data_IF_959560656412
#
_entry.id   IF_959560656412
#
_cell.length_a   1.000
_cell.length_b   1.000
_cell.length_c   1.000
_cell.angle_alpha   90.00
_cell.angle_beta   90.00
_cell.angle_gamma   90.00
#
_symmetry.space_group_name_H-M   'P 1'
#
loop_
_entity.id
_entity.type
_entity.pdbx_description
1 polymer ?
#
# COMPACT_ATOMS: atom_id res chain seq x y z
N UNK A 1 12.77 -21.73 2.34
CA UNK A 1 13.05 -20.37 1.84
C UNK A 1 12.28 -19.24 2.73
N UNK A 2 12.31 -18.62 3.31
CA UNK A 2 11.78 -17.30 3.71
C UNK A 2 11.58 -16.57 2.62
N UNK A 3 9.93 -15.77 2.22
CA UNK A 3 9.92 -14.67 1.16
C UNK A 3 10.06 -13.67 1.50
N UNK A 4 10.40 -12.51 0.79
CA UNK A 4 10.60 -10.93 1.72
C UNK A 4 9.38 -10.89 2.15
N UNK A 5 8.17 -11.72 1.94
CA UNK A 5 6.88 -11.23 2.47
C UNK A 5 7.07 -11.28 3.87
N UNK A 6 7.22 -12.61 4.04
CA UNK A 6 7.32 -13.20 5.76
C UNK A 6 8.38 -12.38 6.33
N UNK A 7 9.73 -12.28 5.68
CA UNK A 7 10.71 -11.36 6.11
C UNK A 7 9.93 -9.76 6.95
N UNK A 8 9.11 -8.97 6.45
CA UNK A 8 8.85 -7.87 6.29
C UNK A 8 7.72 -7.89 7.05
N UNK A 9 6.84 -8.98 7.08
CA UNK A 9 5.49 -9.39 8.11
C UNK A 9 6.63 -9.68 9.92
N UNK A 10 7.72 -10.27 9.83
CA UNK A 10 8.53 -10.92 10.92
C UNK A 10 9.42 -9.20 11.23
N UNK A 11 9.64 -8.26 10.81
CA UNK A 11 10.53 -6.98 10.95
C UNK A 11 9.08 -6.35 11.61
N UNK A 12 7.32 -6.58 10.92
CA UNK A 12 6.73 -5.31 11.72
C UNK A 12 6.26 -5.95 12.76
N UNK A 13 6.04 -7.61 13.32
CA UNK A 13 5.81 -7.92 14.75
C UNK A 13 6.52 -7.51 15.38
N UNK A 14 8.43 -7.44 15.17
CA UNK A 14 8.99 -7.16 15.91
C UNK A 14 9.33 -5.33 16.52
N UNK A 15 8.75 -4.12 15.11
CA UNK A 15 9.18 -3.35 15.80
C UNK A 15 7.79 -2.24 15.75
N UNK A 16 6.58 -2.86 15.71
CA UNK A 16 5.32 -2.32 15.99
C UNK A 16 4.36 -2.86 17.10
N UNK A 17 3.84 -2.46 17.53
CA UNK A 17 2.79 -2.68 18.87
C UNK A 17 1.40 -3.37 17.92
N UNK A 18 0.89 -4.55 18.13
CA UNK A 18 0.46 -4.68 17.78
C UNK A 18 -1.11 -5.63 18.98
N UNK A 19 -2.19 -5.44 18.87
CA UNK A 19 -2.62 -6.29 19.48
C UNK A 19 -3.31 -7.86 19.41
N UNK A 20 -3.21 -8.33 20.61
CA UNK A 20 -2.21 -10.13 21.00
C UNK A 20 -3.04 -10.98 19.59
N UNK A 21 -4.48 -10.57 19.34
CA UNK A 21 -5.30 -11.27 18.24
C UNK A 21 -4.22 -11.60 17.06
N UNK A 22 -4.15 -9.84 16.60
CA UNK A 22 -3.31 -9.49 15.38
C UNK A 22 -1.58 -10.36 14.88
N UNK A 23 -1.27 -9.62 16.36
CA UNK A 23 0.19 -10.73 16.12
C UNK A 23 -0.19 -12.02 15.50
N UNK A 24 -0.89 -12.86 16.35
CA UNK A 24 -1.17 -14.05 15.84
C UNK A 24 -1.43 -14.97 14.36
N UNK A 25 -2.71 -13.58 13.67
CA UNK A 25 -2.60 -13.45 12.29
C UNK A 25 -1.19 -13.38 11.87
N UNK A 26 -0.44 -12.45 11.95
CA UNK A 26 0.61 -12.08 11.23
C UNK A 26 1.92 -13.04 11.27
N UNK A 27 1.86 -14.39 12.33
CA UNK A 27 2.76 -14.88 12.16
C UNK A 27 1.88 -15.88 11.65
N UNK A 28 0.88 -15.83 11.69
CA UNK A 28 0.48 -17.10 10.03
C UNK A 28 1.28 -16.74 8.83
N UNK A 29 1.28 -15.17 8.71
CA UNK A 29 1.53 -14.93 7.31
C UNK A 29 2.74 -14.93 7.40
N UNK A 30 3.61 -15.00 8.38
CA UNK A 30 5.10 -15.28 8.55
C UNK A 30 5.91 -16.93 8.42
N UNK A 31 4.37 -17.61 9.00
CA UNK A 31 4.80 -18.81 8.81
C UNK A 31 4.44 -19.38 7.41
N UNK A 32 3.47 -18.80 6.34
CA UNK A 32 2.86 -19.58 5.53
C UNK A 32 2.75 -18.72 4.60
N UNK A 33 3.45 -17.37 4.40
CA UNK A 33 3.08 -16.47 3.47
C UNK A 33 1.74 -15.77 3.42
N UNK A 34 1.08 -15.20 2.36
CA UNK A 34 -0.20 -14.47 2.54
C UNK A 34 -0.91 -16.09 1.21
N UNK A 35 -1.56 -16.98 2.39
CA UNK A 35 -1.97 -18.02 1.76
C UNK A 35 -3.73 -18.29 2.62
N UNK A 36 -4.12 -17.64 1.25
CA UNK A 36 -6.25 -17.73 1.86
C UNK A 36 -6.13 -18.89 2.59
N UNK A 37 -5.71 -20.46 2.26
CA UNK A 37 -6.13 -21.51 3.02
C UNK A 37 -5.54 -21.97 4.67
N UNK A 38 -4.12 -21.02 4.42
CA UNK A 38 -3.33 -21.06 5.84
C UNK A 38 -4.30 -20.53 7.03
N UNK A 39 -4.88 -19.14 6.20
CA UNK A 39 -5.63 -17.98 6.80
C UNK A 39 -6.78 -18.79 7.11
N UNK A 40 -7.65 -19.53 6.69
CA UNK A 40 -9.13 -20.20 6.35
C UNK A 40 -8.52 -21.10 7.47
N UNK A 41 -7.66 -22.29 7.43
CA UNK A 41 -7.84 -22.63 8.83
C UNK A 41 -7.65 -22.34 10.42
N UNK A 42 -6.61 -21.18 10.29
CA UNK A 42 -6.67 -20.03 11.19
C UNK A 42 -7.57 -19.65 11.69
N UNK A 43 -8.62 -19.57 11.09
CA UNK A 43 -9.80 -18.80 11.48
C UNK A 43 -10.80 -20.26 11.96
N UNK A 44 -10.87 -21.12 11.26
CA UNK A 44 -11.20 -22.25 12.58
C UNK A 44 -10.96 -22.57 13.36
N UNK A 45 -9.62 -22.64 13.24
CA UNK A 45 -9.13 -23.12 15.04
C UNK A 45 -9.58 -22.24 15.89
N UNK A 46 -9.55 -20.85 15.93
CA UNK A 46 -9.97 -20.16 16.45
C UNK A 46 -11.48 -19.28 16.58
N UNK A 47 -12.16 -20.35 16.17
CA UNK A 47 -13.22 -19.53 16.07
C UNK A 47 -13.66 -18.36 15.14
N UNK A 48 -13.01 -17.78 14.24
CA UNK A 48 -13.26 -16.18 13.65
C UNK A 48 -14.30 -16.44 12.48
N UNK A 49 -15.40 -16.16 12.63
CA UNK A 49 -16.41 -16.39 11.76
C UNK A 49 -16.52 -15.31 10.38
N UNK A 50 -16.20 -14.25 10.57
CA UNK A 50 -15.37 -13.29 10.03
C UNK A 50 -15.08 -12.48 10.21
N UNK A 51 -13.62 -12.21 9.44
CA UNK A 51 -12.31 -11.69 9.40
C UNK A 51 -12.91 -10.13 9.17
N UNK A 52 -13.88 -9.91 8.49
CA UNK A 52 -13.77 -8.18 8.06
C UNK A 52 -14.69 -7.32 9.26
N UNK A 53 -14.74 -8.49 10.62
CA UNK A 53 -15.03 -7.64 11.91
C UNK A 53 -14.37 -6.56 12.79
N UNK A 54 -12.59 -7.25 11.92
CA UNK A 54 -11.65 -6.79 12.41
C UNK A 54 -10.90 -5.74 11.36
N UNK A 55 -11.48 -5.43 10.50
CA UNK A 55 -11.21 -4.36 9.41
C UNK A 55 -10.56 -3.58 9.67
N UNK A 56 -10.81 -2.48 10.89
CA UNK A 56 -10.23 -1.38 11.93
C UNK A 56 -9.07 -1.54 11.76
N UNK A 57 -8.43 -3.06 12.38
CA UNK A 57 -7.20 -2.80 12.95
C UNK A 57 -6.57 -3.57 11.52
N UNK A 58 -7.35 -4.55 10.74
CA UNK A 58 -6.24 -5.11 9.58
C UNK A 58 -5.94 -3.96 8.69
N UNK A 59 -6.70 -3.12 8.69
CA UNK A 59 -6.42 -1.98 7.67
C UNK A 59 -5.35 -1.35 8.03
N UNK A 60 -4.61 -1.11 9.36
CA UNK A 60 -3.35 -0.72 9.69
C UNK A 60 -2.05 -1.30 9.54
N UNK A 61 -2.63 -2.79 9.58
CA UNK A 61 -1.51 -3.83 8.92
C UNK A 61 -1.19 -3.39 7.75
N UNK A 62 -2.02 -3.77 6.75
CA UNK A 62 -1.56 -3.46 5.09
C UNK A 62 -1.31 -2.14 5.17
N UNK A 63 -1.63 -0.69 5.59
CA UNK A 63 -0.77 0.26 5.61
C UNK A 63 0.94 0.46 6.16
N UNK A 64 1.08 -0.54 7.11
CA UNK A 64 2.07 -0.52 7.89
C UNK A 64 3.03 -1.46 7.42
N UNK A 65 2.53 -2.46 6.24
CA UNK A 65 3.32 -3.45 5.23
C UNK A 65 3.83 -2.31 4.19
N UNK A 66 2.72 -1.82 3.55
CA UNK A 66 3.01 -0.53 2.47
C UNK A 66 4.36 0.49 2.72
N UNK A 67 3.95 1.02 3.63
CA UNK A 67 4.83 2.04 4.41
C UNK A 67 6.56 1.42 4.45
N UNK A 68 6.27 0.22 5.29
CA UNK A 68 7.63 -0.28 5.48
C UNK A 68 8.41 -0.84 4.10
N UNK A 69 7.69 -1.27 2.86
CA UNK A 69 8.24 -1.70 1.73
C UNK A 69 8.70 -0.25 0.98
N UNK A 70 8.07 1.18 1.02
CA UNK A 70 7.91 2.50 0.83
C UNK A 70 9.54 3.07 1.40
N UNK A 71 9.82 2.19 2.68
CA UNK A 71 11.04 2.64 3.35
C UNK A 71 12.21 2.15 2.14
N UNK A 72 12.23 1.34 1.84
CA UNK A 72 13.53 0.42 1.10
C UNK A 72 13.75 1.35 -0.26
N UNK A 73 12.56 1.62 -0.83
CA UNK A 73 12.41 2.29 -2.05
C UNK A 73 11.35 2.48 -2.77
N UNK A 74 10.73 2.56 -3.91
CA UNK A 74 9.41 2.50 -4.96
C UNK A 74 8.54 1.08 -4.62
N UNK A 75 7.69 1.09 -4.36
CA UNK A 75 6.66 -0.18 -4.23
C UNK A 75 6.66 -1.13 -5.66
N UNK A 76 7.31 -1.53 -5.41
CA UNK A 76 7.57 -2.62 -6.59
C UNK A 76 6.42 -3.52 -6.90
N UNK A 77 6.36 -3.83 -8.06
CA UNK A 77 5.08 -4.35 -8.47
C UNK A 77 4.33 -5.86 -7.82
N UNK A 78 5.32 -6.67 -7.53
CA UNK A 78 5.25 -7.86 -6.52
C UNK A 78 4.56 -7.43 -5.27
N UNK A 79 5.21 -6.21 -4.51
CA UNK A 79 4.72 -5.32 -3.18
C UNK A 79 3.16 -4.57 -3.05
N UNK A 80 2.62 -4.24 -4.22
CA UNK A 80 1.45 -3.77 -4.89
C UNK A 80 0.25 -4.97 -5.03
N UNK A 81 1.14 -5.78 -5.63
CA UNK A 81 0.19 -7.61 -5.91
C UNK A 81 -0.11 -7.87 -4.60
N UNK A 82 0.83 -8.15 -3.29
CA UNK A 82 0.95 -8.22 -2.13
C UNK A 82 -0.11 -7.64 -1.31
N UNK A 83 -0.33 -6.39 -1.14
CA UNK A 83 -1.14 -5.50 -0.57
C UNK A 83 -2.41 -5.23 -1.08
N UNK A 84 -2.71 -5.93 -2.78
CA UNK A 84 -4.03 -6.82 -3.11
C UNK A 84 -4.66 -7.55 -2.30
N UNK A 85 -3.24 -8.72 -2.46
CA UNK A 85 -3.56 -9.90 -1.30
C UNK A 85 -3.82 -9.98 -0.32
N UNK A 86 -3.41 -8.91 0.46
CA UNK A 86 -3.73 -8.36 2.30
C UNK A 86 -5.30 -7.95 1.93
N UNK A 87 -5.86 -6.86 1.05
CA UNK A 87 -6.94 -6.34 1.26
C UNK A 87 -7.40 -7.69 0.87
N UNK A 88 -7.75 -8.64 -0.19
CA UNK A 88 -8.39 -9.38 -0.29
C UNK A 88 -8.28 -10.55 0.78
N UNK A 89 -7.68 -10.74 1.83
CA UNK A 89 -7.12 -11.67 2.67
C UNK A 89 -7.96 -11.02 4.10
N UNK A 90 -8.28 -10.23 3.88
CA UNK A 90 -9.04 -8.96 5.22
C UNK A 90 -10.06 -8.58 4.71
N UNK A 91 -10.50 -8.61 3.46
CA UNK A 91 -11.87 -8.56 3.05
C UNK A 91 -11.74 -6.42 2.98
N UNK A 92 -10.50 -6.30 2.83
CA UNK A 92 -10.71 -4.63 2.71
C UNK A 92 -11.05 -4.25 1.44
N UNK A 93 -11.77 -3.21 1.01
CA UNK A 93 -12.15 -2.21 -0.01
C UNK A 93 -11.80 -0.86 -0.11
N UNK A 94 -11.61 -0.26 -1.07
CA UNK A 94 -10.68 0.99 -1.15
C UNK A 94 -11.57 2.11 -0.67
N UNK A 95 -13.10 1.45 -0.32
CA UNK A 95 -13.66 2.52 0.18
C UNK A 95 -13.38 2.27 1.60
N UNK A 96 -12.99 1.37 2.42
CA UNK A 96 -12.70 1.61 4.03
C UNK A 96 -11.75 1.95 4.32
N UNK A 97 -10.98 2.37 3.53
CA UNK A 97 -9.70 3.13 3.85
C UNK A 97 -10.42 5.00 4.74
N UNK A 98 -11.70 5.48 3.67
CA UNK A 98 -12.04 6.36 4.22
C UNK A 98 -13.19 6.42 5.27
N UNK A 99 -13.82 5.60 5.23
CA UNK A 99 -15.05 4.80 6.42
C UNK A 99 -14.44 5.12 7.49
N UNK A 100 -13.02 4.66 7.48
CA UNK A 100 -12.44 4.17 8.81
C UNK A 100 -11.17 5.38 9.10
N UNK A 101 -11.04 6.63 8.82
CA UNK A 101 -10.63 8.02 8.44
C UNK A 101 -9.04 7.76 8.33
N UNK A 102 -8.95 6.58 7.47
CA UNK A 102 -7.11 6.54 7.12
C UNK A 102 -6.68 6.76 5.99
N UNK A 103 -7.45 7.85 4.69
CA UNK A 103 -7.20 8.70 3.89
C UNK A 103 -5.97 9.59 4.13
N UNK A 104 -5.29 10.39 5.32
CA UNK A 104 -4.07 10.95 5.94
C UNK A 104 -2.82 10.06 5.40
N UNK A 105 -3.16 8.50 6.13
CA UNK A 105 -2.12 7.64 6.00
C UNK A 105 -1.96 6.95 4.24
N UNK A 106 -2.56 6.88 3.43
CA UNK A 106 -2.83 7.00 2.45
C UNK A 106 -2.47 7.99 1.48
N UNK A 107 -2.61 9.00 1.71
CA UNK A 107 -2.16 10.22 1.34
C UNK A 107 -0.78 10.70 1.16
N UNK A 108 -0.03 10.37 2.37
CA UNK A 108 1.60 10.47 2.72
C UNK A 108 2.18 9.18 2.04
N UNK A 109 1.58 7.79 1.85
CA UNK A 109 2.22 6.95 1.26
C UNK A 109 2.38 7.37 0.11
N UNK A 110 1.63 8.00 -0.86
CA UNK A 110 1.16 8.13 -2.11
C UNK A 110 2.10 9.24 -2.80
N UNK A 111 1.80 10.62 -1.44
CA UNK A 111 3.01 11.20 -2.05
C UNK A 111 4.52 10.33 -1.92
N UNK A 112 4.69 9.92 -0.77
CA UNK A 112 6.40 9.18 -0.77
C UNK A 112 6.37 8.73 -1.96
N UNK A 113 5.73 7.27 -2.50
CA UNK A 113 5.87 7.04 -3.51
C UNK A 113 6.41 7.50 -5.11
N UNK A 114 5.56 9.25 -5.01
CA UNK A 114 5.16 9.76 -6.44
C UNK A 114 6.46 10.13 -6.21
N UNK A 115 6.83 10.99 -4.79
CA UNK A 115 8.37 11.75 -4.76
C UNK A 115 9.38 11.08 -5.00
N UNK A 116 9.49 9.31 -4.55
CA UNK A 116 10.64 8.84 -4.99
C UNK A 116 10.76 8.52 -6.44
N UNK A 117 9.30 8.66 -7.23
CA UNK A 117 9.22 8.18 -8.86
C UNK A 117 9.74 9.23 -9.36
N UNK A 118 9.86 10.16 -8.96
CA UNK A 118 10.42 11.33 -9.68
C UNK A 118 11.93 11.98 -9.53
N UNK A 119 12.24 11.32 -7.99
CA UNK A 119 14.35 11.52 -7.87
C UNK A 119 14.59 11.20 -9.25
N UNK A 120 14.56 10.49 -10.22
CA UNK A 120 15.36 10.32 -10.92
C UNK A 120 15.31 11.13 -12.35
N UNK A 121 14.16 12.22 -12.30
CA UNK A 121 13.20 12.91 -13.24
C UNK A 121 13.08 11.86 -14.51
N UNK A 122 12.38 10.09 -14.46
CA UNK A 122 12.29 9.64 -15.64
C UNK A 122 11.11 9.26 -15.08
N UNK A 123 10.01 9.00 -15.71
CA UNK A 123 9.04 7.99 -15.81
C UNK A 123 9.14 6.30 -16.25
N UNK A 124 9.41 5.40 -16.32
CA UNK A 124 9.28 4.37 -17.07
C UNK A 124 7.36 4.10 -17.06
N UNK A 125 7.37 2.87 -18.13
CA UNK A 125 6.14 2.26 -18.44
C UNK A 125 5.54 1.83 -16.86
N UNK A 126 6.24 0.67 -16.50
CA UNK A 126 6.04 -0.12 -15.36
C UNK A 126 5.69 1.20 -14.34
N UNK A 127 5.79 2.59 -13.87
CA UNK A 127 5.93 3.23 -13.35
C UNK A 127 4.44 4.10 -13.14
N UNK A 128 4.06 4.30 -14.69
CA UNK A 128 2.67 4.87 -14.73
C UNK A 128 1.47 3.30 -14.84
N UNK A 129 1.89 2.38 -14.67
CA UNK A 129 0.98 1.04 -14.40
C UNK A 129 0.62 1.13 -12.68
N UNK A 130 2.14 1.51 -12.18
CA UNK A 130 1.82 1.29 -10.46
C UNK A 130 1.48 2.73 -10.06
N UNK A 131 1.04 3.53 -10.60
CA UNK A 131 0.25 4.77 -10.16
C UNK A 131 -1.33 4.20 -10.53
N UNK A 132 -1.58 4.14 -11.73
CA UNK A 132 -2.98 3.71 -11.95
C UNK A 132 -2.93 2.33 -10.93
N UNK A 133 -2.55 1.33 -10.54
CA UNK A 133 -2.84 0.52 -9.58
C UNK A 133 -2.98 0.80 -8.07
N UNK A 134 -1.79 1.58 -7.80
CA UNK A 134 -2.35 2.43 -6.39
C UNK A 134 -3.56 3.35 -6.24
N UNK A 135 -3.65 3.81 -7.44
CA UNK A 135 -5.26 4.47 -7.40
C UNK A 135 -6.35 3.54 -7.34
N UNK A 136 -6.18 2.59 -7.69
CA UNK A 136 -7.33 1.94 -7.41
C UNK A 136 -7.51 0.93 -6.32
N UNK A 137 -6.10 0.83 -5.91
CA UNK A 137 -5.85 -0.31 -4.82
C UNK A 137 -6.34 0.30 -3.03
N UNK A 138 -6.61 2.14 -3.18
CA UNK A 138 -6.71 2.88 -1.68
C UNK A 138 -8.11 3.30 -2.34
N UNK A 139 -8.74 3.11 -3.62
CA UNK A 139 -10.28 3.42 -3.15
C UNK A 139 -10.51 5.21 -3.90
N UNK A 140 -9.15 5.75 -4.42
CA UNK A 140 -9.26 7.12 -4.16
C UNK A 140 -9.84 7.50 -5.99
N UNK A 141 -10.67 9.06 -6.10
CA UNK A 141 -11.27 9.05 -6.61
C UNK A 141 -9.98 9.91 -7.79
N UNK A 142 -10.38 10.20 -8.95
CA UNK A 142 -9.03 10.65 -9.94
C UNK A 142 -9.23 12.05 -9.68
N UNK A 143 -9.82 12.59 -9.16
CA UNK A 143 -9.69 13.74 -9.05
C UNK A 143 -8.27 14.31 -7.76
N UNK A 144 -8.50 13.27 -6.95
CA UNK A 144 -7.71 13.14 -5.34
C UNK A 144 -6.14 12.89 -5.91
N UNK A 145 -6.18 11.45 -6.64
CA UNK A 145 -5.19 11.46 -7.14
C UNK A 145 -4.46 12.35 -7.54
N UNK A 146 -5.15 12.73 -9.03
CA UNK A 146 -4.54 13.74 -9.93
C UNK A 146 -3.98 15.01 -9.08
N UNK A 147 -4.39 15.36 -8.04
CA UNK A 147 -4.32 16.73 -7.52
C UNK A 147 -2.96 16.24 -6.38
N UNK A 148 -3.15 15.20 -5.86
CA UNK A 148 -1.72 14.98 -5.26
C UNK A 148 -0.35 15.05 -6.42
N UNK A 149 -0.73 13.99 -7.92
CA UNK A 149 -0.02 14.02 -8.68
C UNK A 149 0.69 15.21 -9.22
N UNK A 150 -0.38 15.97 -9.31
CA UNK A 150 0.31 17.34 -9.89
C UNK A 150 1.09 18.05 -8.64
N UNK A 151 0.65 18.43 -7.74
CA UNK A 151 1.41 18.24 -6.57
C UNK A 151 2.47 18.62 -6.37
N UNK A 152 3.30 16.98 -6.46
CA UNK A 152 4.69 16.37 -6.58
C UNK A 152 5.14 16.59 -7.88
N UNK A 153 4.28 16.49 -8.85
CA UNK A 153 5.24 17.03 -10.29
C UNK A 153 5.83 18.70 -9.92
N UNK A 154 4.83 19.40 -9.25
CA UNK A 154 4.94 20.88 -9.39
C UNK A 154 6.36 21.03 -8.64
N UNK A 155 6.81 19.91 -7.51
CA UNK A 155 7.95 20.17 -6.39
C UNK A 155 9.11 19.67 -7.31
N UNK A 156 8.89 18.47 -7.90
CA UNK A 156 9.80 17.93 -8.73
C UNK A 156 10.44 19.30 -9.93
N UNK A 157 9.48 19.72 -10.51
CA UNK A 157 10.20 20.56 -11.29
C UNK A 157 10.58 21.59 -11.21
N UNK A 158 10.53 22.17 -9.53
CA UNK A 158 10.99 23.52 -8.96
C UNK A 158 12.39 22.79 -8.49
N UNK A 159 12.22 21.44 -8.36
CA UNK A 159 13.79 20.81 -7.91
C UNK A 159 14.92 20.91 -9.49
N UNK A 160 14.35 20.68 -10.33
CA UNK A 160 14.78 21.19 -11.69
C UNK A 160 14.61 20.22 -13.19
N UNK A 161 13.75 18.88 -12.42
CA UNK A 161 13.02 18.19 -13.36
C UNK A 161 12.77 18.38 -14.51
N UNK A 162 12.89 17.37 -15.58
CA UNK A 162 12.26 18.00 -16.94
C UNK A 162 11.14 17.54 -16.86
N UNK A 163 10.22 18.68 -17.72
CA UNK A 163 8.93 18.56 -17.83
C UNK A 163 8.50 17.26 -18.86
N UNK A 164 9.86 16.66 -19.70
CA UNK A 164 9.70 15.74 -20.64
C UNK A 164 9.17 14.19 -20.08
N UNK A 165 10.21 14.48 -19.32
CA UNK A 165 10.61 13.31 -18.20
C UNK A 165 9.64 13.08 -17.11
N UNK A 166 8.70 14.02 -16.97
CA UNK A 166 7.93 13.38 -15.94
C UNK A 166 6.33 13.24 -16.91
N UNK A 167 5.63 12.33 -16.54
CA UNK A 167 4.31 12.00 -17.20
C UNK A 167 3.23 12.53 -16.53
N UNK A 168 3.60 14.31 -17.14
CA UNK A 168 2.47 15.01 -16.29
C UNK A 168 1.36 15.30 -16.79
N UNK A 169 0.28 14.92 -15.59
CA UNK A 169 -1.27 15.22 -15.55
C UNK A 169 -1.22 17.48 -15.53
N UNK A 170 -0.25 17.86 -16.00
CA UNK A 170 -0.31 19.13 -16.04
C UNK A 170 -1.75 19.83 -16.67
N UNK A 171 -2.98 20.34 -16.10
CA UNK A 171 -3.58 20.71 -17.02
C UNK A 171 -2.98 21.63 -17.88
N UNK A 172 -3.95 21.35 -19.64
CA UNK A 172 -3.18 22.23 -20.28
C UNK A 172 -3.95 23.51 -20.17
N UNK A 173 -3.32 24.78 -20.13
CA UNK A 173 -3.65 26.12 -20.08
C UNK A 173 -3.83 26.28 -21.25
N UNK A 174 -5.19 26.23 -21.74
CA UNK A 174 -5.93 27.07 -23.04
C UNK A 174 -5.49 28.17 -22.88
#
# INVERSE_FOLDING_TARGET
MTTRVQESFAQLIETKEYLPFLNTILEVIVANGIDPVAMFKFKEEKGIEDIARFKEFTIDVVLDYAELCLEDDILAPYEVSCIRDLQLLFRIDGEDYAALGKMERVHDLLIGQLEKLYEDNRIDASEVLIKGELQSLFGLGYADFNAIAQQCAKEALERGADIKDLDIFLPYDK
#
